data_IF_625072226543
#
_entry.id   IF_625072226543
#
_cell.length_a   1.000
_cell.length_b   1.000
_cell.length_c   1.000
_cell.angle_alpha   90.00
_cell.angle_beta   90.00
_cell.angle_gamma   90.00
#
_symmetry.space_group_name_H-M   'P 1'
#
loop_
_entity.id
_entity.type
_entity.pdbx_description
1 polymer ?
#
# COMPACT_ATOMS: atom_id res chain seq x y z
N UNK A 1 -1.04 13.73 -16.15
CA UNK A 1 -1.60 11.79 -16.25
C UNK A 1 -1.94 12.58 -14.76
N UNK A 2 -3.00 11.41 -14.13
CA UNK A 2 -3.79 11.41 -13.36
C UNK A 2 -3.19 10.67 -11.96
N UNK A 3 -3.08 10.99 -11.08
CA UNK A 3 -2.27 10.64 -9.87
C UNK A 3 -3.44 10.28 -8.30
N UNK A 4 -2.75 8.92 -8.28
CA UNK A 4 -3.59 7.94 -6.93
C UNK A 4 -2.94 7.77 -5.74
N UNK A 5 -3.81 8.30 -4.70
CA UNK A 5 -3.03 6.95 -3.44
C UNK A 5 -4.14 5.88 -3.60
N UNK A 6 -3.98 4.58 -3.14
CA UNK A 6 -4.94 3.72 -3.07
C UNK A 6 -5.24 3.07 -1.71
N UNK A 7 -6.23 2.91 -1.36
CA UNK A 7 -6.37 2.19 0.16
C UNK A 7 -7.41 1.44 -0.06
N UNK A 8 -7.32 0.21 0.89
CA UNK A 8 -8.06 -0.80 1.42
C UNK A 8 -8.51 -0.51 3.32
N UNK A 9 -9.84 -0.54 3.51
CA UNK A 9 -9.85 -0.56 4.79
C UNK A 9 -11.12 -1.73 5.17
N UNK A 10 -11.26 -2.33 6.41
CA UNK A 10 -12.44 -3.59 6.37
C UNK A 10 -12.48 -4.04 8.05
N UNK A 11 -13.26 -4.37 8.58
CA UNK A 11 -13.63 -4.72 10.17
C UNK A 11 -14.18 -3.80 10.83
N UNK A 12 -13.98 -3.90 12.33
CA UNK A 12 -13.97 -2.81 12.97
C UNK A 12 -12.97 -2.97 14.13
N UNK A 13 -11.99 -2.52 13.40
CA UNK A 13 -10.32 -2.22 14.16
C UNK A 13 -10.46 -1.07 13.87
N UNK A 14 -10.70 0.23 14.90
CA UNK A 14 -10.85 1.40 14.96
C UNK A 14 -9.49 2.38 14.12
N UNK A 15 -8.42 1.46 14.27
CA UNK A 15 -6.84 1.94 13.55
C UNK A 15 -6.63 2.29 12.02
N UNK A 16 -7.91 1.13 11.49
CA UNK A 16 -7.70 1.37 10.42
C UNK A 16 -8.49 2.74 9.86
N UNK A 17 -10.32 3.03 10.27
CA UNK A 17 -10.85 3.81 10.52
C UNK A 17 -9.91 5.28 10.72
N UNK A 18 -9.96 4.85 12.03
CA UNK A 18 -8.96 6.80 12.57
C UNK A 18 -7.57 7.07 11.21
N UNK A 19 -7.12 5.80 10.70
CA UNK A 19 -5.71 5.68 9.96
C UNK A 19 -6.31 6.41 8.69
N UNK A 20 -7.44 6.01 8.18
CA UNK A 20 -7.67 6.41 6.87
C UNK A 20 -8.61 8.06 6.74
N UNK A 21 -8.89 8.35 8.16
CA UNK A 21 -9.00 9.82 8.23
C UNK A 21 -7.92 10.66 8.36
N UNK A 22 -6.85 10.13 8.62
CA UNK A 22 -5.36 10.59 8.85
C UNK A 22 -4.65 10.64 8.12
N UNK A 23 -4.26 9.94 7.00
CA UNK A 23 -3.49 9.66 5.89
C UNK A 23 -4.72 10.78 4.50
N UNK A 24 -6.33 10.63 4.42
CA UNK A 24 -6.46 11.68 3.75
C UNK A 24 -6.14 13.26 4.38
N UNK A 25 -6.07 13.50 5.32
CA UNK A 25 -5.58 14.65 5.74
C UNK A 25 -4.25 14.84 5.60
N UNK A 26 -3.36 13.92 5.59
CA UNK A 26 -1.78 13.79 5.36
C UNK A 26 -2.00 14.02 3.45
N UNK A 27 -2.37 13.32 3.06
CA UNK A 27 -2.60 13.60 1.80
C UNK A 27 -2.84 14.81 0.80
N UNK A 28 -3.57 15.72 1.26
CA UNK A 28 -3.70 16.90 1.48
C UNK A 28 -2.64 17.77 1.40
N UNK A 29 -1.81 17.42 2.49
CA UNK A 29 -0.61 18.29 3.04
C UNK A 29 0.43 17.95 2.09
N UNK A 30 0.85 16.24 1.89
CA UNK A 30 1.84 15.92 1.12
C UNK A 30 2.19 15.95 -0.05
N UNK A 31 1.03 15.52 -0.91
CA UNK A 31 0.55 14.95 -1.75
C UNK A 31 -0.46 15.68 -2.73
N UNK A 32 -0.69 17.45 -2.91
CA UNK A 32 -1.71 18.05 -3.04
C UNK A 32 -2.24 17.87 -4.41
N UNK A 33 -1.41 17.81 -5.11
CA UNK A 33 -2.16 16.74 -6.88
C UNK A 33 -2.66 15.92 -6.81
N UNK A 34 -2.67 14.89 -5.90
CA UNK A 34 -3.12 13.61 -5.91
C UNK A 34 -4.76 13.47 -5.17
N UNK A 35 -5.13 12.33 -5.90
CA UNK A 35 -6.40 11.96 -5.03
C UNK A 35 -6.22 10.95 -4.40
N UNK A 36 -7.42 10.81 -3.17
CA UNK A 36 -7.31 9.27 -2.53
C UNK A 36 -8.30 8.71 -3.02
N UNK A 37 -8.41 7.03 -3.14
CA UNK A 37 -9.31 6.06 -3.32
C UNK A 37 -9.32 5.08 -2.46
N UNK A 38 -10.00 5.35 -1.47
CA UNK A 38 -10.81 4.41 -0.36
C UNK A 38 -11.61 3.44 -0.33
N UNK A 39 -11.43 2.09 -0.86
CA UNK A 39 -12.52 0.87 -0.61
C UNK A 39 -12.66 0.58 0.23
N UNK A 40 -13.89 0.12 1.06
CA UNK A 40 -14.48 -0.30 2.46
C UNK A 40 -15.46 -1.60 1.99
N UNK A 41 -15.75 -1.66 3.25
CA UNK A 41 -16.83 -2.94 3.12
C UNK A 41 -17.91 -2.24 4.10
N UNK A 42 -19.12 -2.89 4.37
CA UNK A 42 -20.07 -2.71 5.60
C UNK A 42 -19.66 -2.68 7.09
N UNK A 43 -18.82 -3.74 7.13
CA UNK A 43 -18.19 -4.25 8.87
C UNK A 43 -17.54 -2.74 8.88
N UNK A 44 -17.01 -1.80 8.38
CA UNK A 44 -16.35 -0.73 8.28
C UNK A 44 -17.77 0.79 9.51
N UNK A 45 -16.99 0.91 11.05
CA UNK A 45 -17.89 1.56 11.36
C UNK A 45 -18.05 2.88 10.35
N UNK A 46 -19.90 3.34 10.03
CA UNK A 46 -19.99 3.98 9.12
C UNK A 46 -19.73 5.33 9.40
N UNK A 47 -19.02 5.60 10.82
CA UNK A 47 -18.76 7.18 10.73
C UNK A 47 -17.06 8.01 10.06
N UNK A 48 -16.82 6.84 9.85
CA UNK A 48 -15.69 6.88 9.20
C UNK A 48 -15.31 6.89 7.75
N UNK A 49 -16.35 6.76 6.50
CA UNK A 49 -16.61 6.62 5.19
C UNK A 49 -17.54 8.07 5.51
N UNK A 50 -18.08 8.70 5.90
CA UNK A 50 -19.02 9.49 6.20
C UNK A 50 -18.41 10.89 6.06
N UNK A 51 -17.34 10.79 7.17
CA UNK A 51 -16.40 11.94 7.04
C UNK A 51 -15.40 12.20 6.04
N UNK A 52 -15.16 11.08 5.40
CA UNK A 52 -14.18 10.76 4.35
C UNK A 52 -14.62 11.07 2.85
N UNK A 53 -16.17 10.94 2.79
CA UNK A 53 -17.03 11.42 1.20
C UNK A 53 -17.65 12.91 1.47
N UNK A 54 -17.18 13.99 2.73
CA UNK A 54 -16.93 15.35 2.62
C UNK A 54 -15.61 16.11 2.32
N UNK A 55 -14.67 15.07 2.34
CA UNK A 55 -13.28 15.49 1.48
C UNK A 55 -13.29 15.47 -0.47
N UNK A 56 -13.06 16.58 -0.57
CA UNK A 56 -13.14 16.82 -2.27
C UNK A 56 -12.36 15.98 -3.03
N UNK A 57 -11.10 15.50 -2.48
CA UNK A 57 -9.52 15.15 -2.99
C UNK A 57 -10.11 13.19 -2.68
N UNK A 58 -10.74 13.03 -1.89
CA UNK A 58 -11.17 11.63 -1.36
C UNK A 58 -12.38 11.00 -2.14
N UNK A 59 -12.29 10.32 -3.51
CA UNK A 59 -13.07 9.39 -3.57
C UNK A 59 -13.17 7.98 -2.51
N UNK A 60 -14.44 7.93 -1.78
CA UNK A 60 -15.05 6.83 -1.04
C UNK A 60 -16.02 5.72 -1.54
N UNK A 61 -15.43 4.23 -1.97
CA UNK A 61 -16.19 3.28 -2.79
C UNK A 61 -16.32 2.25 -1.57
N UNK A 62 -17.47 1.94 -1.72
CA UNK A 62 -17.90 1.00 -0.55
C UNK A 62 -17.59 0.22 -1.81
N UNK A 63 -17.37 -1.30 -1.46
CA UNK A 63 -16.72 -2.18 -2.37
C UNK A 63 -18.48 -3.74 -2.81
N UNK A 64 -19.39 -3.29 -1.70
CA UNK A 64 -20.39 -4.09 -2.01
C UNK A 64 -21.42 -3.58 -2.66
N UNK A 65 -21.41 -2.49 -2.81
CA UNK A 65 -22.18 -1.05 -3.54
C UNK A 65 -22.01 -1.24 -5.23
N UNK A 66 -20.70 -1.26 -5.21
CA UNK A 66 -19.77 -1.45 -6.83
C UNK A 66 -20.19 -2.16 -7.37
N UNK A 67 -19.96 -3.72 -7.13
CA UNK A 67 -20.45 -4.56 -8.31
C UNK A 67 -20.12 -5.89 -6.92
N UNK A 68 -21.37 -6.94 -7.29
CA UNK A 68 -21.38 -8.03 -6.23
C UNK A 68 -20.11 -8.86 -6.32
N UNK A 69 -19.85 -9.04 -7.86
CA UNK A 69 -18.54 -10.06 -7.79
C UNK A 69 -17.13 -9.68 -6.83
N UNK A 70 -17.18 -8.47 -6.50
CA UNK A 70 -16.33 -7.74 -5.49
C UNK A 70 -16.53 -8.37 -4.63
N UNK A 71 -17.23 -8.61 -4.10
CA UNK A 71 -17.67 -9.01 -3.21
C UNK A 71 -17.16 -10.63 -2.36
N UNK A 72 -16.16 -11.20 -3.25
CA UNK A 72 -15.36 -12.25 -3.10
C UNK A 72 -14.10 -12.15 -3.03
N UNK A 73 -13.83 -10.81 -3.42
CA UNK A 73 -12.01 -10.24 -3.33
C UNK A 73 -11.68 -9.58 -1.72
N UNK A 74 -10.89 -10.17 -1.52
CA UNK A 74 -10.62 -10.58 -0.18
C UNK A 74 -9.96 -8.96 -0.04
N UNK A 75 -10.29 -8.24 0.74
CA UNK A 75 -9.94 -6.52 1.17
C UNK A 75 -8.52 -6.07 0.64
N UNK A 76 -7.82 -6.80 0.86
CA UNK A 76 -6.26 -6.93 0.95
C UNK A 76 -6.13 -6.23 -0.44
N UNK A 77 -7.12 -6.84 -1.76
CA UNK A 77 -6.58 -6.29 -2.98
C UNK A 77 -7.71 -5.54 -3.43
N UNK A 78 -8.55 -4.69 -2.92
CA UNK A 78 -9.41 -3.69 -3.57
C UNK A 78 -8.77 -2.23 -3.58
N UNK A 79 -8.00 -2.02 -2.95
CA UNK A 79 -6.34 -0.69 -3.25
C UNK A 79 -5.74 -1.34 -4.54
N UNK A 80 -5.94 -2.16 -5.45
CA UNK A 80 -5.27 -2.79 -5.96
C UNK A 80 -6.31 -2.46 -7.85
N UNK A 81 -7.61 -2.37 -7.51
CA UNK A 81 -8.53 -2.16 -8.25
C UNK A 81 -8.44 -0.91 -9.53
N UNK A 82 -8.29 -0.04 -8.81
CA UNK A 82 -8.03 1.07 -9.27
C UNK A 82 -7.02 1.13 -10.65
N UNK A 83 -5.77 0.58 -10.31
CA UNK A 83 -5.00 0.42 -11.70
C UNK A 83 -5.33 -0.62 -12.94
N UNK A 84 -6.75 -1.12 -12.47
CA UNK A 84 -7.18 -2.02 -13.78
C UNK A 84 -8.32 -1.34 -14.59
N UNK A 85 -8.72 -0.01 -14.15
CA UNK A 85 -9.74 0.59 -14.64
C UNK A 85 -9.76 2.01 -14.76
N UNK A 86 -8.34 2.87 -14.48
CA UNK A 86 -8.01 3.98 -14.75
C UNK A 86 -6.55 4.04 -15.29
N UNK A 87 -6.09 5.59 -15.79
CA UNK A 87 -5.04 5.86 -16.60
C UNK A 87 -4.34 6.66 -15.53
N UNK A 88 -3.29 6.58 -15.29
CA UNK A 88 -2.22 7.34 -13.90
C UNK A 88 -1.34 6.79 -13.39
N UNK A 89 -0.48 7.39 -12.61
CA UNK A 89 0.45 7.12 -11.62
C UNK A 89 -0.22 6.28 -10.27
N UNK A 90 -0.20 5.74 -9.86
CA UNK A 90 -1.00 4.96 -8.24
C UNK A 90 0.17 4.23 -7.11
N UNK A 91 -0.23 4.83 -6.26
CA UNK A 91 0.75 4.33 -4.84
C UNK A 91 -0.30 3.93 -4.49
N UNK A 92 -0.03 2.29 -3.82
CA UNK A 92 -0.78 1.83 -2.54
C UNK A 92 -0.03 1.61 -1.15
N UNK A 93 -0.73 1.49 -0.29
CA UNK A 93 -0.42 2.00 1.11
C UNK A 93 -1.78 1.96 1.79
N UNK A 94 -1.08 1.25 3.44
CA UNK A 94 -1.76 0.79 4.19
C UNK A 94 -2.31 1.41 5.00
N UNK A 95 -3.76 1.61 5.33
CA UNK A 95 -4.46 2.88 6.54
C UNK A 95 -3.67 3.11 7.67
N UNK A 96 -3.88 1.60 8.08
CA UNK A 96 -2.68 2.00 9.44
C UNK A 96 -1.45 2.71 9.75
N UNK A 97 -0.81 2.64 8.26
CA UNK A 97 0.22 3.41 8.19
C UNK A 97 0.50 4.99 7.93
N UNK A 98 1.21 6.09 8.13
CA UNK A 98 0.94 7.43 7.57
C UNK A 98 1.68 7.70 6.81
N UNK A 99 1.03 8.52 6.00
CA UNK A 99 1.90 9.24 4.92
C UNK A 99 2.90 10.47 5.46
N UNK A 100 4.02 10.53 4.98
CA UNK A 100 5.32 11.45 4.95
C UNK A 100 5.57 12.38 4.32
N UNK A 101 6.77 13.52 4.88
CA UNK A 101 6.93 14.46 3.61
C UNK A 101 8.53 13.44 2.85
N UNK A 102 8.91 12.30 3.34
CA UNK A 102 9.94 11.70 2.90
C UNK A 102 9.48 11.05 2.08
N UNK A 103 8.63 9.98 2.24
CA UNK A 103 7.22 9.11 1.33
C UNK A 103 7.25 10.32 -0.11
N UNK A 104 6.60 11.30 0.19
CA UNK A 104 6.05 12.20 -0.39
C UNK A 104 7.28 12.86 -1.52
N UNK A 105 8.47 13.21 -1.14
CA UNK A 105 10.01 13.32 -1.53
C UNK A 105 10.28 11.83 -3.16
N UNK A 106 10.10 10.07 -2.30
CA UNK A 106 10.33 9.24 -2.75
C UNK A 106 9.83 9.40 -3.94
N UNK A 107 7.84 9.39 -3.85
CA UNK A 107 7.01 9.28 -4.88
C UNK A 107 7.59 10.20 -5.80
N UNK A 108 7.58 11.69 -5.52
CA UNK A 108 8.19 12.59 -6.73
C UNK A 108 9.34 12.34 -7.71
N UNK A 109 10.43 11.65 -7.24
CA UNK A 109 11.46 11.21 -7.50
C UNK A 109 11.33 10.39 -8.85
N UNK A 110 10.36 9.44 -8.04
CA UNK A 110 9.49 8.09 -9.21
C UNK A 110 9.01 8.66 -10.33
N UNK A 111 7.60 9.58 -9.80
CA UNK A 111 7.29 10.51 -10.98
C UNK A 111 7.46 10.88 -12.03
N UNK A 112 8.95 11.35 -11.77
CA UNK A 112 10.14 12.21 -13.26
C UNK A 112 10.73 11.21 -13.50
N UNK A 113 11.10 10.19 -12.67
CA UNK A 113 12.43 9.27 -13.57
C UNK A 113 11.59 8.42 -14.57
N UNK A 114 10.57 8.58 -14.85
CA UNK A 114 10.40 7.89 -16.21
C UNK A 114 10.44 6.13 -15.91
N UNK A 115 10.83 5.74 -14.77
CA UNK A 115 10.40 3.91 -14.33
C UNK A 115 8.45 3.83 -14.11
N UNK A 116 8.51 2.91 -14.72
CA UNK A 116 7.18 2.21 -14.55
C UNK A 116 6.74 1.82 -12.96
N UNK A 117 7.52 1.39 -12.33
CA UNK A 117 7.60 0.96 -11.14
C UNK A 117 8.30 1.56 -9.95
N UNK A 118 7.88 1.45 -8.60
CA UNK A 118 8.21 2.17 -7.34
C UNK A 118 8.12 1.41 -6.20
N UNK A 119 9.02 0.95 -5.77
CA UNK A 119 8.74 0.54 -4.24
C UNK A 119 9.98 1.04 -3.07
N UNK A 120 9.11 0.94 -1.59
CA UNK A 120 10.50 1.92 -0.63
C UNK A 120 10.42 0.57 0.29
N UNK A 121 11.97 0.85 0.77
CA UNK A 121 12.43 0.02 1.94
C UNK A 121 12.97 0.69 3.06
N UNK A 122 12.21 0.94 3.53
CA UNK A 122 13.00 2.21 4.90
C UNK A 122 12.80 1.64 6.08
N UNK A 123 13.29 -0.05 5.96
CA UNK A 123 13.37 -0.42 7.26
C UNK A 123 13.60 -2.37 6.86
N UNK A 124 14.22 -2.62 7.79
CA UNK A 124 15.26 -3.99 7.54
C UNK A 124 14.08 -4.96 7.27
N UNK A 125 13.29 -5.04 7.65
CA UNK A 125 11.70 -6.05 7.55
C UNK A 125 11.23 -5.85 6.30
N UNK A 126 11.61 -4.42 5.57
CA UNK A 126 10.37 -4.22 4.07
C UNK A 126 11.96 -5.20 2.94
N UNK A 127 12.94 -6.18 3.17
CA UNK A 127 13.61 -6.49 2.41
C UNK A 127 13.37 -8.22 2.76
N UNK A 128 12.46 -8.16 3.36
CA UNK A 128 12.13 -9.96 3.30
C UNK A 128 11.38 -10.34 2.40
N UNK A 129 10.60 -9.41 1.52
CA UNK A 129 9.98 -9.29 0.34
C UNK A 129 9.96 -8.34 -0.71
N UNK A 130 10.84 -8.95 -2.36
CA UNK A 130 10.71 -7.61 -3.37
C UNK A 130 10.08 -7.00 -3.33
N UNK A 131 8.25 -6.63 -2.85
CA UNK A 131 7.55 -5.52 -2.55
C UNK A 131 6.69 -5.83 -1.58
N UNK A 132 6.65 -4.81 -0.57
CA UNK A 132 5.54 -4.95 0.14
C UNK A 132 4.12 -4.06 -0.04
N UNK A 133 2.90 -4.81 -0.08
CA UNK A 133 2.10 -4.44 -0.36
C UNK A 133 1.58 -2.99 -0.20
N UNK A 134 2.00 -2.76 0.66
CA UNK A 134 1.68 -1.36 1.33
C UNK A 134 2.37 -0.37 0.15
N UNK A 135 3.79 -0.42 0.09
CA UNK A 135 4.83 0.29 0.15
C UNK A 135 5.49 0.15 -1.38
N UNK A 136 4.42 0.32 -2.41
CA UNK A 136 4.71 0.26 -3.82
C UNK A 136 3.84 1.70 -4.99
N UNK A 137 4.50 1.98 -5.66
CA UNK A 137 3.55 2.22 -6.71
C UNK A 137 3.60 1.85 -8.08
N UNK A 138 2.91 2.40 -9.29
CA UNK A 138 3.19 2.26 -10.68
C UNK A 138 2.37 2.96 -11.57
N UNK A 139 2.67 3.54 -12.46
CA UNK A 139 2.69 4.20 -13.71
C UNK A 139 1.57 3.15 -15.35
N UNK A 140 0.67 3.72 -15.58
CA UNK A 140 0.08 3.22 -16.74
C UNK A 140 -1.04 2.63 -16.56
N UNK A 141 -1.96 2.03 -17.52
CA UNK A 141 -2.60 0.75 -17.16
C UNK A 141 -2.15 -0.44 -16.74
N UNK A 142 -2.68 -1.23 -16.36
CA UNK A 142 -2.14 -2.45 -15.83
C UNK A 142 -2.91 -2.93 -16.90
N UNK A 143 -1.71 -4.05 -17.78
CA UNK A 143 -2.30 -5.29 -18.95
C UNK A 143 -3.51 -6.11 -18.29
N UNK A 144 -4.61 -5.97 -19.08
CA UNK A 144 -5.85 -6.89 -18.45
C UNK A 144 -5.09 -8.60 -17.95
N UNK A 145 -3.79 -9.13 -18.46
CA UNK A 145 -2.80 -10.21 -18.09
C UNK A 145 -2.75 -9.89 -16.29
N UNK A 146 -2.36 -8.96 -15.74
CA UNK A 146 -2.56 -9.16 -14.28
C UNK A 146 -3.30 -8.76 -13.61
N UNK A 147 -4.88 -8.70 -14.28
CA UNK A 147 -6.28 -8.55 -13.87
C UNK A 147 -6.43 -10.03 -13.78
N UNK A 148 -6.70 -10.84 -15.18
CA UNK A 148 -6.23 -12.22 -14.68
C UNK A 148 -5.42 -12.79 -13.68
N UNK A 149 -4.57 -12.59 -13.88
CA UNK A 149 -3.67 -13.55 -12.92
C UNK A 149 -4.48 -13.14 -11.17
N UNK A 150 -4.58 -11.53 -10.95
CA UNK A 150 -5.39 -11.34 -9.66
C UNK A 150 -6.15 -11.85 -9.35
N UNK A 151 -6.83 -12.81 -9.85
CA UNK A 151 -8.16 -13.45 -10.17
C UNK A 151 -8.10 -14.86 -9.48
N UNK A 152 -6.89 -15.20 -9.99
CA UNK A 152 -6.40 -16.58 -8.65
C UNK A 152 -6.39 -16.44 -7.92
N UNK A 153 -5.86 -14.93 -7.20
CA UNK A 153 -5.57 -15.16 -5.50
C UNK A 153 -6.86 -14.64 -4.99
N UNK A 154 -7.41 -13.31 -5.64
CA UNK A 154 -8.46 -12.58 -5.03
C UNK A 154 -9.53 -13.39 -3.73
N UNK A 155 -9.69 -14.56 -4.14
CA UNK A 155 -10.41 -15.35 -2.95
C UNK A 155 -9.66 -15.97 -1.81
N UNK A 156 -8.22 -15.85 -1.95
CA UNK A 156 -7.54 -16.56 -1.16
C UNK A 156 -7.69 -14.95 0.33
N UNK A 157 -7.35 -15.57 1.68
CA UNK A 157 -7.67 -14.76 3.22
C UNK A 157 -6.76 -15.11 3.50
N UNK A 158 -5.26 -15.99 3.21
CA UNK A 158 -4.43 -15.79 4.12
C UNK A 158 -3.92 -14.71 4.56
N UNK A 159 -2.92 -14.19 5.25
CA UNK A 159 -2.56 -12.80 5.46
C UNK A 159 -0.92 -12.76 4.32
N UNK A 160 -0.99 -11.96 4.26
CA UNK A 160 0.27 -11.30 3.20
C UNK A 160 -0.45 -11.82 1.76
N UNK A 161 -1.39 -12.79 1.04
CA UNK A 161 -1.94 -13.18 -0.17
C UNK A 161 -1.39 -11.97 -0.99
N UNK A 162 -1.62 -10.95 -0.47
CA UNK A 162 -1.45 -9.19 -1.52
C UNK A 162 0.51 -9.60 -2.07
N UNK A 163 1.09 -9.57 -1.10
CA UNK A 163 2.51 -9.65 -1.22
C UNK A 163 3.05 -10.69 -1.74
N UNK A 164 2.04 -12.01 -1.85
CA UNK A 164 2.76 -13.48 -2.67
C UNK A 164 2.41 -13.12 -4.01
N UNK A 165 1.55 -12.54 -4.42
CA UNK A 165 0.79 -12.29 -5.73
C UNK A 165 1.66 -10.83 -6.47
N UNK A 166 1.91 -9.64 -5.52
CA UNK A 166 3.10 -9.22 -6.09
C UNK A 166 4.63 -9.67 -6.23
N UNK A 167 5.13 -10.64 -5.44
CA UNK A 167 6.33 -11.24 -5.71
C UNK A 167 6.23 -11.86 -6.76
N UNK A 168 5.25 -13.00 -7.24
CA UNK A 168 4.98 -13.79 -8.19
C UNK A 168 4.94 -13.67 -9.31
N UNK A 169 3.83 -12.65 -9.18
CA UNK A 169 3.69 -12.07 -10.85
C UNK A 169 3.19 -10.56 -11.63
N UNK A 170 4.06 -9.22 -10.69
CA UNK A 170 4.30 -8.46 -10.53
C UNK A 170 5.42 -7.98 -10.93
N UNK A 171 6.41 -8.52 -9.75
CA UNK A 171 7.77 -8.60 -9.56
C UNK A 171 8.20 -8.80 -11.04
N UNK A 172 8.15 -9.89 -11.06
CA UNK A 172 9.24 -10.61 -12.76
C UNK A 172 9.26 -9.55 -13.58
N UNK A 173 8.02 -8.88 -13.95
CA UNK A 173 7.67 -8.10 -15.03
C UNK A 173 7.87 -6.49 -14.87
N UNK A 174 8.48 -6.54 -13.58
CA UNK A 174 8.65 -4.74 -13.69
C UNK A 174 10.24 -4.51 -12.90
N UNK A 175 10.83 -5.72 -12.31
CA UNK A 175 12.09 -5.51 -12.04
C UNK A 175 12.81 -4.92 -12.72
N UNK A 176 12.89 -4.57 -13.87
CA UNK A 176 13.88 -4.32 -14.73
C UNK A 176 13.61 -2.34 -15.02
N UNK A 177 12.66 -2.16 -14.66
CA UNK A 177 12.15 -0.33 -14.37
C UNK A 177 11.63 -0.12 -13.55
N UNK A 178 12.08 -0.75 -12.47
CA UNK A 178 11.80 -0.21 -11.15
C UNK A 178 12.81 1.08 -10.60
N UNK A 179 11.92 1.94 -9.56
CA UNK A 179 12.95 3.03 -8.72
C UNK A 179 12.48 2.37 -7.80
N UNK A 180 14.11 2.21 -6.78
CA UNK A 180 13.75 1.56 -5.26
C UNK A 180 14.11 2.89 -4.78
N UNK A 181 13.47 3.12 -3.50
CA UNK A 181 14.23 4.36 -2.78
C UNK A 181 14.12 3.52 -1.25
N UNK A 182 15.49 2.47 -1.11
CA UNK A 182 15.58 2.08 0.11
C UNK A 182 16.85 2.50 1.06
N UNK A 183 17.16 2.25 2.06
CA UNK A 183 18.08 2.10 2.88
C UNK A 183 19.60 1.43 2.74
N UNK A 184 19.51 0.62 1.60
CA UNK A 184 20.44 -0.45 1.12
C UNK A 184 20.84 -0.10 -0.28
N UNK A 185 20.27 1.07 -1.01
CA UNK A 185 20.32 1.04 -2.60
C UNK A 185 21.02 2.34 -2.45
N UNK A 186 21.50 3.30 -1.82
CA UNK A 186 22.21 4.34 -1.37
C UNK A 186 21.26 5.52 -1.81
N UNK A 187 22.26 6.89 -2.24
CA UNK A 187 21.34 8.06 -2.28
C UNK A 187 20.81 8.72 -1.43
N UNK A 188 20.10 9.88 -1.43
CA UNK A 188 19.52 10.47 -0.35
C UNK A 188 18.76 9.75 0.48
N UNK A 189 18.11 8.98 -0.03
CA UNK A 189 17.24 8.34 1.00
C UNK A 189 17.83 7.15 1.84
N UNK A 190 18.68 6.53 1.80
CA UNK A 190 19.60 6.37 2.58
C UNK A 190 20.20 6.61 3.56
N UNK A 191 21.24 7.78 2.85
CA UNK A 191 22.05 8.73 3.76
C UNK A 191 20.83 9.39 4.42
N UNK A 192 19.78 10.02 4.37
CA UNK A 192 18.73 10.89 5.11
C UNK A 192 18.31 9.76 6.35
N UNK A 193 18.48 8.55 5.98
CA UNK A 193 17.70 7.85 7.23
C UNK A 193 17.99 8.20 8.52
N UNK A 194 19.37 8.21 9.44
CA UNK A 194 19.48 8.84 10.40
C UNK A 194 18.77 9.95 11.01
N UNK A 195 18.08 11.15 10.08
CA UNK A 195 17.89 12.40 10.32
C UNK A 195 16.57 12.12 10.73
N UNK A 196 15.70 11.30 10.40
CA UNK A 196 14.03 10.99 10.63
C UNK A 196 13.79 10.68 11.60
N UNK A 197 15.01 10.21 12.86
CA UNK A 197 14.34 9.16 13.99
C UNK A 197 14.33 7.62 13.50
N UNK A 198 13.34 7.15 14.57
CA UNK A 198 12.54 6.20 14.84
C UNK A 198 11.62 5.62 13.49
N UNK A 199 11.25 6.95 13.51
CA UNK A 199 9.99 6.87 12.45
C UNK A 199 9.99 6.39 10.89
N UNK A 200 9.81 5.23 10.46
CA UNK A 200 10.64 4.91 8.92
C UNK A 200 9.28 4.73 8.09
N UNK A 201 8.80 5.04 6.26
CA UNK A 201 8.32 4.90 5.82
C UNK A 201 7.27 3.41 5.98
N UNK A 202 5.92 3.80 6.01
CA UNK A 202 5.46 2.17 6.33
C UNK A 202 4.97 1.97 7.46
N UNK A 203 5.49 2.72 8.68
CA UNK A 203 5.68 2.10 10.09
C UNK A 203 3.67 2.51 10.47
N UNK A 204 3.77 1.46 10.72
CA UNK A 204 2.27 0.76 11.51
C UNK A 204 1.86 1.77 13.36
N UNK A 205 1.13 2.41 13.11
CA UNK A 205 -0.10 2.99 13.80
C UNK A 205 -1.17 2.81 14.56
N UNK A 206 -1.18 2.62 16.04
CA UNK A 206 -2.64 2.79 16.44
C UNK A 206 -3.29 3.79 16.72
N UNK A 207 -4.95 3.90 17.00
CA UNK A 207 -5.65 4.69 16.79
C UNK A 207 -5.49 5.92 17.74
N UNK A 208 -4.21 5.94 18.75
CA UNK A 208 -4.26 7.31 19.51
C UNK A 208 -2.83 7.31 18.87
N UNK A 209 -2.58 7.23 17.66
CA UNK A 209 -1.28 7.28 17.52
C UNK A 209 0.04 7.70 17.95
N UNK A 210 0.23 6.29 18.90
CA UNK A 210 1.65 5.57 18.93
C UNK A 210 1.40 4.64 18.20
N UNK A 211 2.88 4.72 17.50
CA UNK A 211 3.64 3.12 16.81
C UNK A 211 3.04 2.25 17.14
N UNK A 212 3.24 0.71 16.06
CA UNK A 212 2.96 -0.29 16.05
C UNK A 212 4.21 -1.14 16.87
N UNK A 213 5.46 -0.28 16.55
CA UNK A 213 6.60 -1.36 16.98
C UNK A 213 7.48 0.25 17.57
N UNK A 214 7.23 -0.41 18.94
CA UNK A 214 8.28 0.38 19.54
C UNK A 214 9.94 0.03 19.16
N UNK A 215 10.97 1.04 19.24
CA UNK A 215 12.33 0.38 18.79
C UNK A 215 12.63 -0.48 19.92
N UNK A 216 12.24 -0.79 21.11
CA UNK A 216 13.26 -2.00 21.66
C UNK A 216 12.18 -3.08 21.79
N UNK A 217 11.36 -3.35 20.71
CA UNK A 217 10.89 -4.93 19.52
C UNK A 217 12.06 -5.11 19.07
N UNK A 218 12.64 -6.32 19.39
CA UNK A 218 13.74 -6.96 18.48
C UNK A 218 12.19 -7.73 17.47
N UNK A 219 12.67 -6.76 15.93
CA UNK A 219 11.93 -7.39 15.03
C UNK A 219 11.72 -9.04 15.25
N UNK A 220 10.24 -8.61 15.23
CA UNK A 220 9.73 -10.14 15.00
C UNK A 220 9.91 -11.29 14.10
N UNK A 221 10.58 -11.84 15.02
CA UNK A 221 11.24 -12.93 13.44
C UNK A 221 10.25 -13.83 13.26
N UNK A 222 9.50 -13.50 11.94
CA UNK A 222 8.78 -14.03 11.13
C UNK A 222 9.09 -15.45 11.27
N UNK A 223 8.19 -16.61 11.92
CA UNK A 223 9.05 -17.55 12.23
C UNK A 223 9.24 -18.25 10.59
N UNK A 224 10.46 -18.49 10.19
CA UNK A 224 10.76 -19.05 8.86
C UNK A 224 10.37 -20.30 8.27
N UNK A 225 9.88 -20.46 8.97
CA UNK A 225 8.30 -21.76 8.97
C UNK A 225 6.96 -20.94 7.99
N UNK A 226 6.93 -20.08 8.14
CA UNK A 226 6.21 -19.10 7.94
C UNK A 226 6.31 -18.46 6.35
N UNK A 227 7.61 -18.18 6.07
CA UNK A 227 8.09 -17.73 5.11
C UNK A 227 8.27 -19.20 3.96
N UNK A 228 8.85 -20.07 4.31
CA UNK A 228 8.98 -21.45 3.47
C UNK A 228 7.74 -21.66 3.06
N UNK A 229 6.39 -21.96 3.83
CA UNK A 229 5.09 -22.51 3.25
C UNK A 229 4.91 -21.54 2.10
N UNK A 230 4.87 -20.44 2.27
CA UNK A 230 4.32 -19.34 1.16
C UNK A 230 5.38 -19.44 0.12
N UNK A 231 6.42 -20.55 0.36
CA UNK A 231 7.53 -20.14 -1.05
C UNK A 231 7.37 -21.52 -1.53
N UNK A 232 6.49 -22.63 -1.30
CA UNK A 232 6.27 -23.86 -1.61
C UNK A 232 5.97 -23.74 -3.05
N UNK A 233 7.05 -24.00 -4.15
CA UNK A 233 6.80 -23.85 -5.45
C UNK A 233 5.42 -25.38 -6.06
N UNK A 234 4.92 -26.35 -5.18
CA UNK A 234 3.99 -26.70 -5.24
C UNK A 234 2.35 -26.64 -5.02
N UNK A 235 1.91 -25.66 -5.34
CA UNK A 235 0.43 -25.58 -5.69
C UNK A 235 0.44 -24.31 -7.19
#
# INVERSE_FOLDING_TARGET
MSKYICYSFWGNDERFGVGALQNAELAKRHFPDWKVIMYHDNSVDPKYPKVLKNMSHVEVINIEEKDPGYKLVFGAFWRFLPMFEREGHFIVRDTDSRLTVREARAVNEWVTSGRTFHTIRDHEAHYEWPVLAGMWGMRGVVHPFFQEKLKQYWQATFYTIDQVFLAREIWPAVQQSVLVHGMREGGWFADTRADVGYNFVGEGWHEDNTPLYSFDMPSRKLNKGQIKSAYNPGL
#
